data_IF_069589758847
#
_entry.id   IF_069589758847
#
_cell.length_a   1.000
_cell.length_b   1.000
_cell.length_c   1.000
_cell.angle_alpha   90.00
_cell.angle_beta   90.00
_cell.angle_gamma   90.00
#
_symmetry.space_group_name_H-M   'P 1'
#
loop_
_entity.id
_entity.type
_entity.pdbx_description
1 polymer ?
#
# COMPACT_ATOMS: atom_id res chain seq x y z
N UNK A 1 19.03 -6.91 -16.73
CA UNK A 1 18.25 -6.61 -16.78
C UNK A 1 17.31 -6.93 -17.13
N UNK A 2 17.06 -6.50 -17.10
CA UNK A 2 16.07 -7.02 -17.64
C UNK A 2 14.82 -7.02 -16.91
N UNK A 3 14.97 -7.82 -15.87
CA UNK A 3 14.02 -7.73 -15.13
C UNK A 3 13.74 -6.67 -15.05
N UNK A 4 14.23 -5.89 -14.83
CA UNK A 4 13.88 -4.84 -14.66
C UNK A 4 12.40 -4.65 -15.37
N UNK A 5 12.23 -4.81 -16.66
CA UNK A 5 11.27 -4.48 -16.85
C UNK A 5 9.90 -5.11 -16.47
N UNK A 6 9.98 -5.77 -15.45
CA UNK A 6 8.96 -6.33 -14.48
C UNK A 6 9.10 -5.41 -13.47
N UNK A 7 8.37 -4.47 -13.70
CA UNK A 7 8.56 -3.13 -12.49
C UNK A 7 7.13 -3.38 -12.05
N UNK A 8 7.53 -3.74 -10.65
CA UNK A 8 5.77 -3.95 -9.82
C UNK A 8 5.73 -2.49 -8.75
N UNK A 9 4.48 -1.97 -9.64
CA UNK A 9 4.29 -1.02 -9.36
C UNK A 9 4.49 -0.32 -7.58
N UNK A 10 4.49 -1.58 -6.89
CA UNK A 10 4.55 -1.97 -5.03
C UNK A 10 6.19 -1.55 -4.85
N UNK A 11 7.07 -1.84 -5.74
CA UNK A 11 8.44 -1.82 -5.52
C UNK A 11 8.98 -0.43 -5.32
N UNK A 12 8.07 0.55 -5.60
CA UNK A 12 8.41 1.92 -5.13
C UNK A 12 8.49 2.44 -4.07
N UNK A 13 7.35 1.61 -2.99
CA UNK A 13 6.66 1.87 -1.44
C UNK A 13 8.04 1.42 -0.58
N UNK A 14 7.61 2.45 0.70
CA UNK A 14 9.21 2.20 1.33
C UNK A 14 8.77 1.13 2.21
N UNK A 15 9.68 0.46 3.08
CA UNK A 15 9.46 -0.80 4.05
C UNK A 15 7.69 -0.62 4.92
N UNK A 16 8.12 0.51 5.57
CA UNK A 16 6.56 1.54 6.01
C UNK A 16 5.42 1.43 4.86
N UNK A 17 5.65 1.76 4.39
CA UNK A 17 4.22 1.38 3.70
C UNK A 17 3.38 0.72 3.10
N UNK A 18 4.49 -0.40 2.85
CA UNK A 18 4.61 -2.06 2.46
C UNK A 18 3.82 -2.45 3.57
N UNK A 19 4.03 -2.20 4.54
CA UNK A 19 3.46 -2.69 6.10
C UNK A 19 2.24 -2.23 6.13
N UNK A 20 1.97 -0.63 5.37
CA UNK A 20 0.24 -0.19 5.66
C UNK A 20 -0.57 -0.61 5.06
N UNK A 21 0.17 -1.30 3.34
CA UNK A 21 -0.83 -1.68 2.34
C UNK A 21 -1.00 -3.38 2.69
N UNK A 22 0.17 -4.12 3.28
CA UNK A 22 -0.56 -5.32 3.68
C UNK A 22 -1.80 -5.55 4.20
N UNK A 23 -1.78 -4.10 5.80
CA UNK A 23 -2.94 -4.63 6.48
C UNK A 23 -3.70 -3.71 5.90
N UNK A 24 -4.06 -2.69 4.91
CA UNK A 24 -5.18 -2.39 4.14
C UNK A 24 -5.85 -3.70 3.06
N UNK A 25 -4.99 -4.21 2.44
CA UNK A 25 -5.63 -5.24 1.84
C UNK A 25 -6.01 -6.63 2.87
N UNK A 26 -5.47 -6.56 3.71
CA UNK A 26 -6.42 -7.33 4.95
C UNK A 26 -7.92 -7.39 5.55
N UNK A 27 -8.13 -5.58 4.92
CA UNK A 27 -8.90 -4.94 5.17
C UNK A 27 -9.12 -4.16 6.79
N UNK A 28 -7.92 -4.41 7.44
CA UNK A 28 -7.53 -3.37 8.12
C UNK A 28 -8.26 -1.91 7.94
N UNK A 29 -8.91 -1.50 8.95
CA UNK A 29 -8.78 0.11 9.41
C UNK A 29 -7.82 1.26 9.82
N UNK A 30 -7.93 2.39 9.19
CA UNK A 30 -7.08 2.96 9.79
C UNK A 30 -6.78 2.65 11.48
N UNK A 31 -7.55 2.67 12.15
CA UNK A 31 -7.73 2.47 13.99
C UNK A 31 -6.53 0.85 14.13
N UNK A 32 -7.18 0.14 13.46
CA UNK A 32 -6.34 -1.25 13.63
C UNK A 32 -4.87 -1.02 13.08
N UNK A 33 -4.69 -0.50 11.64
CA UNK A 33 -3.43 -0.28 10.94
C UNK A 33 -2.19 0.35 12.42
N UNK A 34 -2.94 1.51 12.82
CA UNK A 34 -2.28 2.48 14.15
C UNK A 34 -2.18 1.83 14.91
N UNK A 35 -2.97 0.82 15.63
CA UNK A 35 -2.79 -0.14 16.98
C UNK A 35 -1.17 -0.84 16.14
N UNK A 36 -1.44 -1.72 15.30
CA UNK A 36 -0.59 -2.84 14.66
C UNK A 36 0.73 -2.11 14.28
N UNK A 37 0.65 -1.11 14.19
CA UNK A 37 1.84 -0.35 13.86
C UNK A 37 2.96 0.74 14.87
N UNK A 38 2.23 0.93 15.90
CA UNK A 38 2.25 1.88 16.73
C UNK A 38 2.48 3.43 16.51
N UNK A 39 1.27 3.93 15.78
CA UNK A 39 1.51 5.26 14.20
C UNK A 39 0.26 5.87 14.75
N UNK A 40 0.15 7.15 14.56
CA UNK A 40 -0.81 7.95 14.72
C UNK A 40 -1.48 7.80 13.66
N UNK A 41 -2.93 7.96 13.69
CA UNK A 41 -3.79 7.68 12.76
C UNK A 41 -3.50 8.58 11.68
N UNK A 42 -3.31 10.00 11.72
CA UNK A 42 -2.45 11.00 10.77
C UNK A 42 -1.63 10.66 10.31
N UNK A 43 -1.01 9.80 10.25
CA UNK A 43 0.49 9.39 10.09
C UNK A 43 -0.09 8.22 8.99
N UNK A 44 -0.80 7.39 9.36
CA UNK A 44 -1.18 6.10 8.12
C UNK A 44 -1.83 6.85 6.89
N UNK A 45 -2.97 8.11 7.46
CA UNK A 45 -3.58 9.00 6.07
C UNK A 45 -2.73 9.31 5.31
N UNK A 46 -1.67 10.14 5.74
CA UNK A 46 -0.49 9.98 5.11
C UNK A 46 0.47 9.09 4.35
N UNK A 47 0.34 7.52 4.47
CA UNK A 47 0.99 6.97 4.33
C UNK A 47 -0.02 6.40 3.15
N UNK A 48 -1.37 6.31 3.21
CA UNK A 48 -2.18 5.76 2.52
C UNK A 48 -1.98 6.58 1.46
N UNK A 49 -2.08 8.31 1.13
CA UNK A 49 -2.27 8.82 0.31
C UNK A 49 -0.98 8.72 -0.68
N UNK A 50 0.36 8.53 0.20
CA UNK A 50 1.80 8.36 -0.71
C UNK A 50 1.37 6.98 -1.38
N UNK A 51 0.98 5.83 -0.89
CA UNK A 51 0.31 4.39 -1.67
C UNK A 51 -0.25 5.00 -2.90
N UNK A 52 -1.15 5.47 -2.84
CA UNK A 52 -1.68 5.52 -4.31
C UNK A 52 -1.49 6.76 -4.84
N UNK A 53 -0.33 7.76 -4.44
CA UNK A 53 0.08 7.99 -5.24
C UNK A 53 1.07 7.62 -5.66
N UNK A 54 2.12 6.72 -5.37
CA UNK A 54 3.22 6.19 -5.62
C UNK A 54 2.97 5.37 -7.12
N UNK A 55 1.55 4.36 -6.71
CA UNK A 55 1.08 3.46 -7.70
C UNK A 55 0.48 3.55 -8.34
N UNK A 56 0.04 5.15 -8.64
CA UNK A 56 -1.11 5.57 -9.68
C UNK A 56 -2.21 5.67 -9.63
N UNK A 57 -3.05 4.93 -8.06
CA UNK A 57 -4.40 4.59 -8.57
C UNK A 57 -4.94 6.10 -7.93
N UNK A 58 -5.93 5.86 -8.00
CA UNK A 58 -7.30 6.93 -7.57
C UNK A 58 -7.49 6.40 -6.22
N UNK A 59 -7.85 5.52 -6.11
CA UNK A 59 -8.77 5.04 -4.65
C UNK A 59 -8.39 3.93 -4.19
N UNK A 60 -9.00 2.80 -3.12
CA UNK A 60 -8.48 1.95 -2.41
C UNK A 60 -8.89 1.13 -3.41
N UNK A 61 -10.15 1.03 -4.11
CA UNK A 61 -10.94 -0.07 -4.80
C UNK A 61 -9.61 -0.33 -6.14
N UNK A 62 -9.09 0.65 -6.55
CA UNK A 62 -8.05 0.34 -7.59
C UNK A 62 -6.70 -0.41 -7.67
N UNK A 63 -6.61 0.32 -5.87
CA UNK A 63 -5.26 -0.60 -5.02
C UNK A 63 -5.77 -2.05 -5.31
N UNK A 64 -6.81 -2.68 -4.80
CA UNK A 64 -7.26 -4.11 -4.53
C UNK A 64 -6.86 -4.48 -5.80
N UNK A 65 -7.02 -3.72 -6.81
CA UNK A 65 -7.55 -4.54 -8.04
C UNK A 65 -6.17 -4.38 -8.35
N UNK A 66 -5.54 -3.73 -8.81
CA UNK A 66 -3.36 -3.32 -8.84
C UNK A 66 -3.40 -4.60 -7.77
N UNK A 67 -3.08 -4.96 -6.78
CA UNK A 67 -2.83 -6.01 -5.73
C UNK A 67 -2.97 -7.20 -6.73
N UNK A 68 -4.43 -7.38 -6.97
CA UNK A 68 -4.10 -8.43 -7.65
C UNK A 68 -3.93 -9.07 -8.79
N UNK A 69 -3.80 -8.08 -9.59
CA UNK A 69 -3.17 -8.21 -10.84
C UNK A 69 -1.58 -8.72 -10.50
N UNK A 70 -0.75 -8.14 -9.45
CA UNK A 70 0.53 -8.49 -9.46
C UNK A 70 -0.01 -9.78 -7.73
N UNK A 71 -0.47 -10.30 -7.85
CA UNK A 71 -0.87 -11.01 -7.14
C UNK A 71 -0.14 -11.16 -5.68
N UNK A 72 -0.53 -9.70 -5.22
CA UNK A 72 0.35 -9.45 -3.77
C UNK A 72 -0.83 -9.80 -2.83
N UNK A 73 -2.05 -10.45 -2.92
CA UNK A 73 -2.98 -10.84 -2.33
C UNK A 73 -3.79 -12.07 -2.54
#
# INVERSE_FOLDING_TARGET
MASLTISNPFSVLSKREKEVLDLMLQGAQIKDISASLELKSNTISTFKKNILYKTGVKNNIELFKLAQEHKIV
#
